data_IF_997083658023
#
_entry.id   IF_997083658023
#
_cell.length_a   1.000
_cell.length_b   1.000
_cell.length_c   1.000
_cell.angle_alpha   90.00
_cell.angle_beta   90.00
_cell.angle_gamma   90.00
#
_symmetry.space_group_name_H-M   'P 1'
#
loop_
_entity.id
_entity.type
_entity.pdbx_description
1 polymer ?
#
# COMPACT_ATOMS: atom_id res chain seq x y z
N UNK A 1 -22.29 -16.12 -1.98
CA UNK A 1 -20.38 -15.82 -2.28
C UNK A 1 -19.58 -16.14 -1.96
N UNK A 2 -18.36 -16.90 -2.71
CA UNK A 2 -17.24 -17.27 -1.85
C UNK A 2 -16.30 -16.28 -1.27
N UNK A 3 -16.75 -16.49 0.53
CA UNK A 3 -16.17 -15.45 1.54
C UNK A 3 -14.88 -16.15 1.41
N UNK A 4 -14.10 -15.18 1.78
CA UNK A 4 -12.41 -15.64 1.97
C UNK A 4 -12.41 -16.48 3.33
N UNK A 5 -11.88 -17.73 3.34
CA UNK A 5 -12.04 -19.18 4.43
C UNK A 5 -11.48 -18.56 5.54
N UNK A 6 -10.17 -17.36 5.49
CA UNK A 6 -9.48 -16.86 6.81
C UNK A 6 -9.79 -15.18 6.77
N UNK A 7 -9.60 -14.71 7.71
CA UNK A 7 -9.75 -12.54 8.30
C UNK A 7 -8.66 -12.43 7.43
N UNK A 8 -9.25 -11.29 6.91
CA UNK A 8 -8.01 -10.53 6.06
C UNK A 8 -7.75 -9.31 6.94
N UNK A 9 -6.80 -9.20 6.73
CA UNK A 9 -5.48 -8.00 7.45
C UNK A 9 -5.36 -6.53 6.22
N UNK A 10 -5.76 -6.12 6.35
CA UNK A 10 -5.30 -4.11 5.79
C UNK A 10 -4.19 -3.58 6.13
N UNK A 11 -2.82 -4.13 6.11
CA UNK A 11 -1.66 -3.69 6.61
C UNK A 11 -1.40 -2.32 5.72
N UNK A 12 -1.28 -0.99 6.95
CA UNK A 12 -0.92 0.13 6.02
C UNK A 12 0.98 0.35 6.08
N UNK A 13 0.94 1.49 5.14
CA UNK A 13 2.48 1.52 4.62
C UNK A 13 2.74 2.94 5.86
N UNK A 14 4.14 3.35 5.61
CA UNK A 14 4.51 4.60 6.24
C UNK A 14 3.55 5.78 5.72
N UNK A 15 2.67 6.84 6.63
CA UNK A 15 2.29 8.25 6.01
C UNK A 15 2.00 9.31 7.70
N UNK A 16 2.31 10.25 7.15
CA UNK A 16 2.16 11.74 7.64
C UNK A 16 0.52 11.44 7.70
N UNK A 17 0.01 10.71 8.44
CA UNK A 17 -1.53 10.37 8.71
C UNK A 17 -2.38 11.90 9.11
N UNK A 18 -1.84 12.65 10.09
CA UNK A 18 -2.19 13.83 10.67
C UNK A 18 -2.32 14.93 9.68
N UNK A 19 -1.18 14.61 8.73
CA UNK A 19 -0.88 15.99 7.71
C UNK A 19 -1.95 15.63 6.33
N UNK A 20 -2.13 14.50 6.18
CA UNK A 20 -3.25 13.43 4.98
C UNK A 20 -4.67 14.17 5.59
N UNK A 21 -5.19 13.90 6.65
CA UNK A 21 -6.28 13.88 7.37
C UNK A 21 -6.70 15.17 7.38
N UNK A 22 -5.32 16.48 7.93
CA UNK A 22 -5.80 17.80 7.67
C UNK A 22 -6.39 18.26 6.53
N UNK A 23 -5.17 18.13 5.29
CA UNK A 23 -4.98 18.20 3.84
C UNK A 23 -6.62 18.01 3.43
N UNK A 24 -7.23 16.73 3.55
CA UNK A 24 -8.46 16.42 2.99
C UNK A 24 -9.84 16.81 3.72
N UNK A 25 -9.75 17.11 5.17
CA UNK A 25 -10.39 17.67 5.80
C UNK A 25 -11.09 19.25 4.87
N UNK A 26 -9.65 20.02 4.74
CA UNK A 26 -9.71 21.28 4.13
C UNK A 26 -10.39 20.94 2.84
N UNK A 27 -9.81 19.99 2.24
CA UNK A 27 -10.84 19.03 0.26
C UNK A 27 -12.18 19.34 1.04
N UNK A 28 -12.93 18.73 1.69
CA UNK A 28 -13.83 17.71 2.08
C UNK A 28 -14.90 19.20 2.29
N UNK A 29 -14.28 20.33 3.34
CA UNK A 29 -15.22 21.46 3.73
C UNK A 29 -14.93 22.21 2.31
N UNK A 30 -14.43 22.50 1.61
CA UNK A 30 -14.14 23.42 0.64
C UNK A 30 -15.62 23.11 -0.10
N UNK A 31 -15.86 21.36 -0.65
CA UNK A 31 -16.73 21.13 -1.30
C UNK A 31 -18.30 20.91 -0.79
N UNK A 32 -17.86 21.32 0.27
CA UNK A 32 -19.08 21.21 1.23
C UNK A 32 -19.49 19.96 1.76
N UNK A 33 -18.65 19.03 1.36
CA UNK A 33 -19.39 17.42 2.13
C UNK A 33 -18.63 17.34 3.42
N UNK A 34 -19.28 17.03 4.06
CA UNK A 34 -20.04 16.43 5.23
C UNK A 34 -19.42 15.24 4.91
N UNK A 35 -18.73 14.41 6.09
CA UNK A 35 -18.18 13.07 6.39
C UNK A 35 -19.41 12.25 7.08
N UNK A 36 -20.39 12.63 6.35
CA UNK A 36 -21.59 10.90 6.83
C UNK A 36 -21.09 9.60 7.13
N UNK A 37 -19.53 9.23 6.58
CA UNK A 37 -19.62 7.93 5.90
C UNK A 37 -19.40 6.72 7.49
N UNK A 38 -18.87 6.12 7.02
CA UNK A 38 -19.32 5.53 8.07
C UNK A 38 -17.66 4.97 8.63
N UNK A 39 -17.36 4.29 9.97
CA UNK A 39 -16.28 4.64 10.71
C UNK A 39 -14.42 4.62 10.17
N UNK A 40 -14.81 4.10 9.10
CA UNK A 40 -13.35 3.88 8.16
C UNK A 40 -13.13 4.75 6.88
N UNK A 41 -13.69 5.75 7.02
CA UNK A 41 -13.72 7.10 5.84
C UNK A 41 -12.55 7.78 6.44
N UNK A 42 -12.51 8.10 7.31
CA UNK A 42 -10.61 8.84 8.70
C UNK A 42 -9.82 7.92 8.30
N UNK A 43 -9.79 6.69 8.04
CA UNK A 43 -8.62 5.36 7.99
C UNK A 43 -7.54 5.59 6.99
N UNK A 44 -6.69 5.18 7.19
CA UNK A 44 -5.60 4.93 5.93
C UNK A 44 -6.16 4.41 4.52
N UNK A 45 -7.02 3.13 4.59
CA UNK A 45 -7.49 2.41 3.59
C UNK A 45 -9.18 3.20 3.66
N UNK A 46 -9.10 4.17 3.00
CA UNK A 46 -10.39 5.05 3.15
C UNK A 46 -12.02 4.47 2.73
N UNK A 47 -12.62 3.94 3.27
CA UNK A 47 -13.79 3.33 2.97
C UNK A 47 -13.46 1.81 2.57
N UNK A 48 -12.22 0.76 2.69
CA UNK A 48 -12.25 -0.12 1.84
C UNK A 48 -12.76 -1.04 2.88
N UNK A 49 -12.27 -1.06 3.94
CA UNK A 49 -12.66 -2.50 5.00
C UNK A 49 -13.89 -1.90 5.24
N UNK A 50 -15.04 -1.44 5.12
CA UNK A 50 -16.45 -1.43 5.61
C UNK A 50 -16.81 -1.82 3.85
N UNK A 51 -16.26 -1.44 2.75
CA UNK A 51 -16.96 -1.49 1.65
C UNK A 51 -16.44 -3.37 1.76
N UNK A 52 -15.35 -4.17 1.70
CA UNK A 52 -15.47 -5.34 1.95
C UNK A 52 -15.89 -6.48 3.09
N UNK A 53 -16.57 -5.61 4.01
CA UNK A 53 -17.18 -6.16 5.16
C UNK A 53 -19.12 -5.99 4.41
N UNK A 54 -19.08 -5.17 3.99
CA UNK A 54 -20.25 -5.11 3.25
C UNK A 54 -20.74 -6.37 2.13
N UNK A 55 -19.48 -6.69 1.73
CA UNK A 55 -19.69 -7.71 0.78
C UNK A 55 -19.37 -9.05 1.91
N UNK A 56 -19.39 -9.55 3.39
CA UNK A 56 -19.79 -10.57 4.26
C UNK A 56 -18.13 -11.37 4.18
N UNK A 57 -17.14 -10.10 4.21
CA UNK A 57 -15.24 -10.48 4.43
C UNK A 57 -15.07 -10.13 5.71
N UNK A 58 -14.63 -10.79 7.10
CA UNK A 58 -14.01 -10.65 7.99
C UNK A 58 -12.81 -9.74 7.83
N UNK A 59 -12.87 -8.41 7.89
CA UNK A 59 -11.72 -7.57 7.76
C UNK A 59 -11.40 -6.40 9.13
N UNK A 60 -9.83 -6.78 9.07
CA UNK A 60 -9.24 -5.85 9.61
C UNK A 60 -8.37 -4.61 9.28
N UNK A 61 -8.44 -4.06 10.27
CA UNK A 61 -7.26 -3.24 9.79
C UNK A 61 -5.90 -2.82 10.61
N UNK A 62 -4.61 -3.43 10.60
CA UNK A 62 -3.63 -2.91 11.11
C UNK A 62 -3.25 -1.59 11.54
N UNK A 63 -2.67 -1.50 13.11
CA UNK A 63 -2.50 -0.87 13.79
C UNK A 63 -0.73 -1.25 14.33
N UNK A 64 -0.11 -0.17 13.24
CA UNK A 64 1.47 -0.49 13.29
C UNK A 64 1.82 0.76 13.91
N UNK A 65 3.30 1.25 14.38
CA UNK A 65 4.00 2.50 14.67
C UNK A 65 3.97 3.18 13.25
N UNK A 66 3.76 4.23 12.65
CA UNK A 66 3.80 5.07 11.80
C UNK A 66 5.46 5.23 11.13
N UNK A 67 5.87 5.65 12.39
CA UNK A 67 7.34 6.56 12.00
C UNK A 67 8.81 5.26 12.43
N UNK A 68 8.80 4.33 12.85
CA UNK A 68 9.24 3.42 13.15
C UNK A 68 10.08 2.33 11.82
N UNK A 69 11.21 2.30 12.16
CA UNK A 69 12.15 1.16 11.28
C UNK A 69 11.54 -0.01 10.90
N UNK A 70 11.30 -1.03 9.94
CA UNK A 70 10.52 -1.56 9.40
C UNK A 70 10.67 -3.08 10.36
N UNK A 71 11.90 -3.35 10.58
CA UNK A 71 11.93 -4.21 12.08
C UNK A 71 10.39 -4.25 13.37
N UNK A 72 10.80 -3.27 13.84
CA UNK A 72 9.73 -2.76 14.93
C UNK A 72 8.48 -2.74 14.00
N UNK A 73 7.71 -2.51 12.82
CA UNK A 73 6.84 -2.47 12.44
C UNK A 73 6.59 -3.85 11.97
N UNK A 74 7.04 -4.80 11.82
CA UNK A 74 6.91 -6.35 11.44
C UNK A 74 6.72 -6.60 13.12
N UNK A 75 7.43 -6.42 14.44
CA UNK A 75 6.78 -7.12 15.58
C UNK A 75 5.40 -6.48 15.59
N UNK A 76 5.24 -5.02 15.25
CA UNK A 76 3.71 -4.66 16.00
C UNK A 76 2.78 -5.76 15.08
N UNK A 77 3.25 -5.86 13.30
CA UNK A 77 2.07 -6.51 12.54
C UNK A 77 1.92 -8.26 13.33
N UNK A 78 3.06 -8.47 13.56
CA UNK A 78 2.88 -10.18 14.01
C UNK A 78 2.30 -9.84 15.33
N UNK A 79 2.30 -9.41 16.47
CA UNK A 79 1.50 -8.92 17.19
C UNK A 79 0.03 -9.00 16.99
N UNK A 80 -0.30 -7.92 16.25
CA UNK A 80 -1.64 -7.86 15.84
C UNK A 80 -2.07 -8.52 14.74
N UNK A 81 -1.38 -9.67 14.15
CA UNK A 81 -1.66 -11.29 13.34
C UNK A 81 -2.14 -12.09 14.53
N UNK A 82 -1.41 -12.31 15.42
CA UNK A 82 -1.75 -13.38 16.64
C UNK A 82 -3.34 -12.76 17.45
N UNK A 83 -3.27 -11.51 17.38
CA UNK A 83 -4.37 -11.02 17.84
C UNK A 83 -5.67 -11.56 17.44
N UNK A 84 -5.44 -10.95 16.12
CA UNK A 84 -6.74 -11.27 15.12
C UNK A 84 -7.06 -12.61 14.76
N UNK A 85 -6.08 -13.66 14.85
CA UNK A 85 -6.07 -15.42 15.16
C UNK A 85 -6.78 -15.61 16.54
N UNK A 86 -6.17 -15.06 17.33
CA UNK A 86 -6.79 -15.61 18.71
C UNK A 86 -8.62 -14.87 18.70
N UNK A 87 -8.90 -14.08 18.54
CA UNK A 87 -10.39 -13.41 18.04
C UNK A 87 -11.10 -14.07 17.09
N UNK A 88 -10.58 -14.52 16.39
CA UNK A 88 -11.55 -14.74 15.07
C UNK A 88 -11.41 -16.71 15.35
N UNK A 89 -10.58 -17.34 15.84
CA UNK A 89 -10.47 -18.12 16.22
C UNK A 89 -9.82 -19.29 15.12
N UNK A 90 -9.15 -18.69 13.76
CA UNK A 90 -8.63 -18.75 12.75
C UNK A 90 -7.34 -19.10 13.13
N UNK A 91 -7.11 -20.26 11.78
CA UNK A 91 -5.62 -20.44 12.13
C UNK A 91 -4.55 -19.63 11.15
N UNK A 92 -5.22 -18.70 10.46
CA UNK A 92 -4.72 -18.35 9.17
C UNK A 92 -5.01 -16.96 8.91
N UNK A 93 -4.55 -16.33 8.30
CA UNK A 93 -4.66 -14.46 7.63
C UNK A 93 -4.55 -14.92 6.53
N UNK A 94 -5.39 -13.81 5.66
CA UNK A 94 -4.63 -12.91 4.21
C UNK A 94 -4.28 -11.55 4.89
N UNK A 95 -3.05 -11.44 4.07
CA UNK A 95 -2.90 -10.06 4.62
C UNK A 95 -2.57 -9.07 2.95
N UNK A 96 -3.76 -7.95 3.43
CA UNK A 96 -3.64 -7.00 1.57
C UNK A 96 -2.75 -5.55 2.28
N UNK A 97 -1.51 -5.72 1.87
CA UNK A 97 -0.64 -4.53 1.98
C UNK A 97 -0.34 -3.33 1.27
N UNK A 98 -0.39 -2.04 2.01
CA UNK A 98 -0.08 -1.26 1.01
C UNK A 98 1.51 -0.61 1.30
N UNK A 99 1.76 -0.46 0.49
CA UNK A 99 3.32 0.53 0.81
C UNK A 99 4.23 0.00 1.22
N UNK A 100 5.26 0.39 1.98
CA UNK A 100 5.90 -0.26 3.27
C UNK A 100 5.12 -1.16 4.23
N UNK A 101 4.11 -1.33 4.09
CA UNK A 101 3.44 -2.59 4.89
C UNK A 101 3.31 -3.79 4.02
N UNK A 102 3.43 -3.75 2.69
CA UNK A 102 4.35 -5.29 2.24
C UNK A 102 5.55 -5.74 2.69
N UNK A 103 6.64 -4.44 2.93
CA UNK A 103 7.67 -4.31 3.56
C UNK A 103 7.92 -5.40 4.74
N UNK A 104 6.95 -4.63 5.58
CA UNK A 104 6.75 -4.79 7.12
C UNK A 104 6.54 -6.73 7.32
N UNK A 105 5.35 -6.81 6.11
CA UNK A 105 4.76 -7.98 6.52
C UNK A 105 5.56 -9.45 5.74
N UNK A 106 6.42 -9.23 4.95
CA UNK A 106 7.56 -9.91 4.45
C UNK A 106 8.77 -10.18 5.79
N UNK A 107 9.23 -8.68 6.13
CA UNK A 107 10.17 -9.06 7.19
C UNK A 107 9.26 -10.03 8.48
N UNK A 108 7.94 -9.59 8.63
CA UNK A 108 6.84 -10.63 9.53
C UNK A 108 7.36 -12.29 9.24
N UNK A 109 6.61 -12.04 8.31
CA UNK A 109 6.83 -13.69 7.37
C UNK A 109 8.61 -14.29 8.02
N UNK A 110 8.91 -13.58 7.81
CA UNK A 110 10.23 -14.19 7.61
C UNK A 110 11.38 -14.30 8.94
N UNK A 111 11.57 -13.11 9.43
CA UNK A 111 12.06 -12.63 10.77
C UNK A 111 11.18 -13.44 12.03
N UNK A 112 10.07 -13.35 12.26
CA UNK A 112 9.33 -14.08 13.59
C UNK A 112 8.96 -15.19 12.98
N UNK A 113 9.02 -15.85 11.89
CA UNK A 113 8.78 -17.19 11.79
C UNK A 113 7.14 -16.96 11.64
N UNK A 114 6.49 -16.16 10.63
CA UNK A 114 4.25 -16.39 10.75
C UNK A 114 4.08 -16.91 9.37
N UNK A 115 5.44 -17.40 9.13
CA UNK A 115 4.41 -18.02 6.71
C UNK A 115 3.31 -19.51 8.00
N UNK A 116 3.66 -20.09 8.67
CA UNK A 116 2.02 -20.56 8.94
C UNK A 116 1.30 -20.52 9.61
N UNK A 117 1.06 -19.02 10.04
CA UNK A 117 0.28 -17.89 10.02
C UNK A 117 -1.07 -17.81 9.05
N UNK A 118 0.27 -17.08 8.07
CA UNK A 118 -0.32 -16.29 6.77
C UNK A 118 -0.80 -17.20 5.21
N UNK A 119 -1.82 -17.42 5.04
CA UNK A 119 -2.30 -18.25 3.66
C UNK A 119 -1.61 -17.12 2.36
N UNK A 120 -1.81 -15.86 2.47
CA UNK A 120 -1.59 -15.15 1.24
C UNK A 120 -0.82 -14.08 1.59
N UNK A 121 -0.33 -13.01 0.71
CA UNK A 121 0.40 -11.49 1.02
C UNK A 121 0.39 -11.21 -0.12
N UNK A 122 -0.81 -9.98 -0.25
CA UNK A 122 -1.06 -9.73 -1.91
C UNK A 122 -0.67 -8.08 -1.18
N UNK A 123 0.32 -7.61 -1.81
CA UNK A 123 1.09 -6.24 -1.99
C UNK A 123 0.87 -4.92 -3.27
N UNK A 124 0.00 -4.03 -2.78
CA UNK A 124 -0.63 -3.00 -3.29
C UNK A 124 0.63 -1.42 -3.45
N UNK A 125 1.50 -1.19 -4.36
CA UNK A 125 2.33 0.29 -4.25
C UNK A 125 3.46 -0.11 -3.33
N UNK A 126 3.84 -1.60 -3.19
CA UNK A 126 4.98 -1.60 -2.27
C UNK A 126 6.07 -1.19 -2.98
N UNK A 127 7.36 -0.87 -2.57
CA UNK A 127 8.54 -1.03 -3.02
C UNK A 127 9.66 -1.85 -3.20
N UNK A 128 9.13 -3.15 -3.63
CA UNK A 128 9.82 -4.82 -3.32
C UNK A 128 10.87 -4.52 -3.68
N UNK A 129 11.74 -3.59 -4.77
CA UNK A 129 13.28 -3.38 -5.16
C UNK A 129 13.55 -2.03 -5.01
N UNK A 130 13.23 -1.16 -3.94
CA UNK A 130 13.15 0.15 -3.22
C UNK A 130 12.24 1.37 -4.27
N UNK A 131 13.08 2.16 -3.90
CA UNK A 131 12.43 3.68 -4.99
C UNK A 131 14.24 4.47 -4.69
N UNK A 132 14.06 4.88 -6.09
CA UNK A 132 15.09 6.24 -6.17
C UNK A 132 15.01 7.12 -5.63
N UNK A 133 13.59 7.55 -5.40
CA UNK A 133 13.34 8.62 -4.39
C UNK A 133 13.89 8.14 -2.69
N UNK A 134 13.88 7.38 -2.37
CA UNK A 134 14.89 7.08 -1.30
C UNK A 134 16.17 7.26 -1.27
N UNK A 135 16.91 6.90 -2.36
CA UNK A 135 18.39 7.11 -3.02
C UNK A 135 18.73 8.52 -3.05
N UNK A 136 17.48 9.26 -4.17
CA UNK A 136 17.36 10.67 -4.25
C UNK A 136 17.95 11.46 -2.38
N UNK A 137 16.71 10.80 -1.69
CA UNK A 137 16.46 11.60 -0.77
C UNK A 137 17.68 11.73 0.69
N UNK A 138 18.79 10.24 0.72
CA UNK A 138 20.00 9.98 0.97
C UNK A 138 21.26 10.89 0.50
N UNK A 139 20.76 10.87 -1.07
CA UNK A 139 22.08 11.93 -1.00
C UNK A 139 21.52 13.40 -0.97
N UNK A 140 20.22 14.13 -1.07
CA UNK A 140 20.16 15.18 -0.67
C UNK A 140 19.82 15.96 0.50
N UNK A 141 20.48 15.23 1.40
CA UNK A 141 20.16 15.52 2.99
C UNK A 141 20.07 16.88 2.94
N UNK A 142 18.81 17.84 3.36
CA UNK A 142 18.48 19.24 3.06
C UNK A 142 17.03 20.22 3.16
N UNK A 143 16.79 20.81 3.60
CA UNK A 143 15.52 21.80 3.77
C UNK A 143 15.10 21.16 2.38
N UNK A 144 15.04 20.94 1.26
CA UNK A 144 14.59 20.60 0.34
C UNK A 144 13.76 19.12 0.47
N UNK A 145 14.86 18.00 0.77
CA UNK A 145 13.72 16.72 1.04
C UNK A 145 12.73 16.75 2.24
N UNK A 146 13.23 17.61 3.23
CA UNK A 146 12.29 17.83 4.53
C UNK A 146 11.44 18.31 3.94
N UNK A 147 11.18 19.08 3.12
CA UNK A 147 9.90 20.34 2.13
C UNK A 147 9.08 19.06 1.62
N UNK A 148 9.47 18.07 0.86
CA UNK A 148 9.10 17.51 -0.30
C UNK A 148 8.35 16.06 0.46
N UNK A 149 8.94 15.69 1.32
CA UNK A 149 8.59 14.39 2.34
C UNK A 149 8.22 14.71 3.67
N UNK A 150 8.48 15.52 4.40
CA UNK A 150 7.99 15.85 5.87
C UNK A 150 7.17 15.94 6.10
N UNK A 151 6.13 15.96 5.12
CA UNK A 151 4.81 16.50 5.12
C UNK A 151 3.77 15.35 4.61
N UNK A 152 4.45 13.90 3.86
CA UNK A 152 3.58 13.21 3.26
C UNK A 152 4.02 11.48 4.14
N UNK A 153 5.73 11.54 4.60
CA UNK A 153 6.46 10.25 4.84
C UNK A 153 6.85 10.61 5.97
N UNK A 154 6.80 9.74 7.15
CA UNK A 154 7.61 10.04 8.09
C UNK A 154 8.87 9.39 7.95
N UNK A 155 10.05 9.92 8.31
CA UNK A 155 11.53 9.48 8.11
C UNK A 155 11.74 8.37 8.67
N UNK A 156 11.55 7.79 9.90
CA UNK A 156 12.13 6.93 10.60
C UNK A 156 12.08 5.73 9.58
N UNK A 157 10.68 5.61 9.13
CA UNK A 157 11.03 4.23 8.07
C UNK A 157 11.48 3.96 6.63
N UNK A 158 11.87 5.27 6.40
CA UNK A 158 12.18 6.17 4.80
C UNK A 158 13.71 5.47 4.21
N UNK A 159 14.10 5.23 4.99
CA UNK A 159 15.73 4.84 4.94
C UNK A 159 15.88 3.38 4.31
N UNK A 160 14.76 2.51 4.53
CA UNK A 160 14.55 0.93 4.82
C UNK A 160 13.70 0.69 3.26
N UNK A 161 13.34 2.05 2.79
CA UNK A 161 12.89 2.49 1.47
C UNK A 161 14.08 2.58 0.01
N UNK A 162 15.24 2.24 0.43
CA UNK A 162 16.56 2.71 -0.42
C UNK A 162 16.36 1.29 -1.16
N UNK A 163 16.77 1.23 -2.34
CA UNK A 163 17.18 0.03 -3.39
C UNK A 163 18.40 -0.65 -2.53
N UNK A 164 19.20 -0.28 -2.08
CA UNK A 164 20.47 -1.10 -1.53
C UNK A 164 19.69 -1.82 -0.24
N UNK A 165 18.71 -1.26 0.73
CA UNK A 165 18.20 -1.89 1.84
C UNK A 165 17.43 -2.82 1.16
N UNK A 166 16.96 -2.54 0.11
CA UNK A 166 15.63 -3.14 -0.49
C UNK A 166 16.60 -4.60 -0.78
N UNK A 167 17.49 -4.79 -2.03
CA UNK A 167 18.34 -5.49 -2.04
C UNK A 167 18.74 -6.60 -1.24
N UNK A 168 19.22 -6.06 -0.19
CA UNK A 168 19.51 -6.46 0.99
C UNK A 168 18.73 -8.10 1.93
N UNK A 169 17.80 -6.89 2.06
CA UNK A 169 16.54 -7.68 2.47
C UNK A 169 16.07 -8.93 1.32
N UNK A 170 16.01 -9.05 -0.04
CA UNK A 170 15.45 -9.71 -0.84
C UNK A 170 16.62 -10.86 -0.85
N UNK A 171 17.82 -10.37 -0.81
CA UNK A 171 18.51 -11.47 -1.21
C UNK A 171 18.57 -12.88 0.89
N UNK A 172 18.58 -12.25 1.33
CA UNK A 172 17.88 -12.64 2.93
C UNK A 172 16.81 -13.16 2.88
N UNK A 173 15.99 -13.17 2.47
CA UNK A 173 14.45 -13.32 2.30
C UNK A 173 14.18 -14.69 1.28
N UNK A 174 14.94 -14.68 -0.03
CA UNK A 174 14.40 -15.32 -0.93
C UNK A 174 14.29 -16.57 -0.83
N UNK A 175 15.17 -17.41 0.02
CA UNK A 175 15.22 -18.20 0.00
C UNK A 175 13.51 -19.23 0.89
N UNK A 176 13.54 -18.41 1.95
CA UNK A 176 12.75 -18.46 3.22
C UNK A 176 11.42 -18.50 1.86
N UNK A 177 11.19 -17.11 1.36
CA UNK A 177 9.81 -16.86 0.76
C UNK A 177 9.54 -18.14 -0.33
N UNK A 178 10.70 -18.06 -1.05
CA UNK A 178 10.50 -19.86 -1.99
C UNK A 178 9.92 -21.07 -1.42
N UNK A 179 10.46 -21.08 -0.06
CA UNK A 179 10.19 -22.57 0.02
C UNK A 179 9.27 -22.46 1.45
N UNK A 180 8.47 -21.32 1.82
CA UNK A 180 7.24 -21.62 2.67
C UNK A 180 5.82 -21.85 1.79
N UNK A 181 4.97 -21.99 2.40
CA UNK A 181 3.07 -22.01 1.80
C UNK A 181 2.90 -20.90 1.64
N UNK A 182 3.42 -19.69 1.97
CA UNK A 182 2.54 -18.15 1.46
C UNK A 182 2.54 -17.96 0.08
N UNK A 183 1.28 -18.15 -0.58
CA UNK A 183 0.84 -17.35 -1.85
C UNK A 183 1.46 -15.93 -1.96
N UNK A 184 2.47 -15.33 -3.02
CA UNK A 184 2.41 -14.25 -3.04
C UNK A 184 1.48 -13.27 -4.31
N UNK A 185 1.26 -12.44 -3.95
CA UNK A 185 0.75 -11.45 -5.05
C UNK A 185 1.37 -9.90 -4.83
N UNK A 186 1.78 -9.63 -6.30
CA UNK A 186 2.05 -7.57 -6.12
C UNK A 186 1.20 -7.36 -7.23
N UNK A 187 0.03 -6.22 -6.76
CA UNK A 187 -0.13 -5.26 -7.81
C UNK A 187 0.64 -3.71 -8.03
N UNK A 188 0.50 -3.36 -9.27
CA UNK A 188 1.18 -1.98 -9.04
C UNK A 188 0.36 -1.55 -9.65
N UNK A 189 0.61 -0.41 -9.23
CA UNK A 189 -0.18 0.89 -10.61
C UNK A 189 0.95 2.28 -10.92
N UNK A 190 0.37 3.00 -11.52
CA UNK A 190 1.14 4.25 -12.27
C UNK A 190 -0.07 5.07 -12.66
N UNK A 191 0.55 6.68 -12.50
CA UNK A 191 -0.39 7.95 -12.58
C UNK A 191 0.41 8.73 -13.54
N UNK A 192 -0.57 9.21 -14.69
CA UNK A 192 0.53 10.63 -15.29
C UNK A 192 0.87 11.67 -14.39
N UNK A 193 2.04 12.53 -14.28
CA UNK A 193 2.37 13.74 -13.01
C UNK A 193 1.09 14.01 -13.00
N UNK A 194 0.75 14.60 -13.77
CA UNK A 194 -0.49 15.79 -13.79
C UNK A 194 -1.99 15.23 -12.93
N UNK A 195 -1.99 14.34 -12.58
CA UNK A 195 -3.00 13.08 -11.89
C UNK A 195 -3.00 12.98 -10.82
N UNK A 196 -1.16 12.99 -10.18
CA UNK A 196 -0.45 12.53 -9.02
C UNK A 196 -0.91 13.97 -8.05
N UNK A 197 -1.13 13.29 -6.65
CA UNK A 197 -1.54 14.14 -5.46
C UNK A 197 -0.45 15.13 -5.61
N UNK A 198 -0.79 16.69 -5.60
CA UNK A 198 0.15 17.31 -5.78
C UNK A 198 1.50 17.65 -5.07
N UNK A 199 1.54 16.94 -4.32
CA UNK A 199 3.11 16.98 -2.69
C UNK A 199 3.72 15.65 -3.59
N UNK A 200 3.08 14.98 -4.46
CA UNK A 200 3.74 13.71 -4.51
C UNK A 200 4.40 13.71 -6.40
N UNK A 201 4.14 15.17 -6.91
CA UNK A 201 4.19 15.39 -8.09
C UNK A 201 5.87 15.49 -8.66
N UNK A 202 6.18 16.02 -7.73
CA UNK A 202 8.58 16.25 -7.53
C UNK A 202 8.94 14.89 -7.45
N UNK A 203 8.58 13.83 -6.64
CA UNK A 203 8.85 12.84 -6.20
C UNK A 203 8.45 12.01 -7.68
N UNK A 204 7.36 12.26 -8.18
CA UNK A 204 7.31 11.39 -9.21
C UNK A 204 8.39 11.40 -10.53
N UNK A 205 8.86 13.03 -10.85
CA UNK A 205 9.64 13.45 -11.62
C UNK A 205 10.69 12.51 -11.45
N UNK A 206 11.57 12.56 -10.34
CA UNK A 206 12.28 11.92 -9.55
C UNK A 206 12.90 10.71 -10.32
N UNK A 207 11.32 10.01 -9.77
CA UNK A 207 11.51 8.36 -10.42
C UNK A 207 11.41 8.01 -11.85
N UNK A 208 10.26 9.03 -12.60
CA UNK A 208 10.32 8.70 -13.81
C UNK A 208 11.38 8.62 -14.57
N UNK A 209 12.43 9.67 -14.48
CA UNK A 209 13.83 9.85 -14.83
C UNK A 209 14.63 9.09 -14.56
N UNK A 210 14.44 8.17 -14.19
CA UNK A 210 15.10 6.94 -13.25
C UNK A 210 15.02 5.45 -13.62
N UNK A 211 13.04 5.15 -13.31
CA UNK A 211 12.50 4.02 -12.99
C UNK A 211 11.57 4.07 -14.37
N UNK A 212 11.22 5.10 -14.75
CA UNK A 212 9.20 5.27 -15.51
C UNK A 212 8.63 5.39 -14.82
N UNK A 213 7.59 4.28 -15.61
CA UNK A 213 6.17 4.41 -15.11
C UNK A 213 6.30 4.47 -13.32
N UNK A 214 5.19 5.20 -12.36
CA UNK A 214 5.49 4.88 -11.53
C UNK A 214 4.05 5.82 -10.66
N UNK A 215 3.67 5.57 -9.67
CA UNK A 215 2.52 6.34 -8.11
C UNK A 215 2.84 7.50 -7.88
N UNK A 216 4.23 8.13 -8.23
CA UNK A 216 4.57 9.37 -7.44
C UNK A 216 5.37 8.94 -6.16
N UNK A 217 5.51 7.94 -5.55
CA UNK A 217 6.55 7.37 -4.89
C UNK A 217 7.22 6.08 -4.71
N UNK A 218 6.62 4.96 -6.02
CA UNK A 218 7.56 3.82 -6.11
C UNK A 218 7.47 3.58 -7.24
N UNK A 219 8.08 2.85 -8.52
CA UNK A 219 8.13 2.52 -9.71
C UNK A 219 7.07 1.59 -9.70
N UNK A 220 6.62 1.36 -11.19
CA UNK A 220 5.57 0.34 -11.24
C UNK A 220 6.56 -1.08 -10.94
N UNK A 221 7.74 -0.96 -11.65
CA UNK A 221 8.85 -2.43 -11.80
C UNK A 221 9.31 -2.83 -10.34
N UNK A 222 9.35 -1.89 -9.57
CA UNK A 222 9.36 -1.89 -8.19
C UNK A 222 8.47 -2.78 -6.92
N UNK A 223 6.94 -2.23 -7.65
CA UNK A 223 5.85 -2.90 -7.18
C UNK A 223 5.72 -4.15 -7.55
N UNK A 224 5.90 -4.15 -8.55
CA UNK A 224 5.31 -5.58 -9.53
C UNK A 224 6.69 -6.90 -8.63
N UNK A 225 7.67 -6.57 -8.19
CA UNK A 225 9.28 -7.08 -7.79
C UNK A 225 9.46 -7.81 -8.54
N UNK A 226 9.41 -9.19 -8.60
CA UNK A 226 9.63 -10.12 -9.28
C UNK A 226 9.00 -11.14 -9.68
N UNK A 227 8.79 -12.03 -10.93
CA UNK A 227 7.89 -12.95 -11.45
C UNK A 227 7.96 -13.96 -10.63
N UNK A 228 9.48 -14.51 -9.98
CA UNK A 228 9.69 -15.60 -9.55
C UNK A 228 10.27 -16.02 -7.78
N UNK A 229 10.20 -16.43 -7.15
CA UNK A 229 11.18 -16.83 -5.78
C UNK A 229 11.83 -18.16 -6.14
N UNK A 230 13.46 -17.71 -6.16
CA UNK A 230 14.12 -19.19 -6.34
C UNK A 230 15.35 -19.68 -4.99
N UNK A 231 14.93 -20.84 -4.98
CA UNK A 231 15.65 -21.40 -3.53
C UNK A 231 16.21 -23.08 -4.31
N UNK A 232 17.49 -23.27 -4.66
CA UNK A 232 18.11 -24.21 -5.21
C UNK A 232 17.47 -24.44 -6.65
N UNK A 233 16.60 -25.96 -6.31
CA UNK A 233 15.71 -26.81 -7.34
C UNK A 233 14.24 -25.70 -7.42
N UNK A 234 13.56 -25.25 -6.15
CA UNK A 234 12.86 -24.52 -5.75
C UNK A 234 12.10 -23.59 -6.71
N UNK A 235 11.34 -23.53 -7.53
CA UNK A 235 10.54 -21.85 -7.87
C UNK A 235 9.10 -21.98 -7.91
N UNK A 236 9.07 -20.67 -6.75
CA UNK A 236 7.64 -20.27 -6.74
C UNK A 236 7.12 -18.90 -7.60
N UNK A 237 6.00 -19.02 -8.06
CA UNK A 237 5.73 -18.20 -9.13
C UNK A 237 5.14 -16.73 -7.78
N UNK A 238 5.60 -15.50 -8.47
CA UNK A 238 4.15 -14.30 -7.64
C UNK A 238 3.57 -13.94 -8.62
N UNK A 239 2.51 -13.93 -8.40
CA UNK A 239 1.32 -13.20 -9.17
C UNK A 239 1.69 -12.00 -9.29
N UNK A 240 2.26 -11.44 -10.62
CA UNK A 240 2.22 -10.07 -10.94
C UNK A 240 0.79 -9.18 -11.23
N UNK A 241 0.33 -8.32 -11.12
CA UNK A 241 -0.66 -7.74 -11.86
C UNK A 241 -0.84 -6.11 -11.46
N UNK A 242 -0.98 -5.61 -12.78
CA UNK A 242 -1.38 -4.17 -12.94
C UNK A 242 -2.53 -4.07 -12.12
N UNK A 243 -2.60 -2.76 -11.76
CA UNK A 243 -3.60 -2.19 -11.01
C UNK A 243 -4.81 -1.51 -11.57
N UNK A 244 -6.23 -1.80 -12.19
CA UNK A 244 -7.00 -2.07 -13.13
C UNK A 244 -7.41 -0.04 -13.09
N UNK A 245 -6.76 0.29 -12.59
CA UNK A 245 -7.40 1.56 -12.44
C UNK A 245 -6.40 2.64 -11.96
N UNK A 246 -6.09 3.70 -13.12
CA UNK A 246 -4.86 4.72 -13.11
C UNK A 246 -4.91 5.10 -11.82
N UNK A 247 -3.56 5.11 -10.98
CA UNK A 247 -3.62 5.33 -9.33
C UNK A 247 -2.28 5.82 -9.28
N UNK A 248 -2.05 7.03 -8.53
CA UNK A 248 -1.48 7.33 -7.63
C UNK A 248 -1.43 6.69 -6.47
N UNK A 249 -0.24 6.65 -5.59
CA UNK A 249 0.03 6.36 -4.40
C UNK A 249 -1.07 6.36 -2.97
N UNK A 250 -1.72 7.43 -3.40
CA UNK A 250 -2.79 7.78 -2.49
C UNK A 250 -4.34 7.16 -2.50
N UNK A 251 -4.26 7.04 -4.26
CA UNK A 251 -5.49 6.90 -4.74
C UNK A 251 -5.54 5.04 -4.64
N UNK A 252 -4.48 4.12 -4.52
CA UNK A 252 -4.74 2.89 -4.47
C UNK A 252 -5.32 2.53 -2.82
N UNK A 253 -5.21 3.56 -2.11
CA UNK A 253 -6.30 2.89 -1.02
C UNK A 253 -7.26 3.78 -0.57
N UNK A 254 -7.73 4.58 -1.38
CA UNK A 254 -8.95 5.24 -1.65
C UNK A 254 -8.67 7.26 -1.39
N UNK A 255 -7.80 7.69 -1.16
CA UNK A 255 -7.60 9.09 -1.11
C UNK A 255 -7.49 9.20 -2.54
N UNK A 256 -7.93 10.71 -2.39
CA UNK A 256 -7.83 11.41 -4.05
C UNK A 256 -7.91 13.01 -3.26
N UNK A 257 -7.54 14.46 -4.55
CA UNK A 257 -7.02 16.10 -4.56
C UNK A 257 -8.23 16.23 -5.38
N UNK A 258 -8.58 17.14 -5.26
CA UNK A 258 -9.09 18.13 -6.03
C UNK A 258 -8.85 18.16 -7.47
N UNK A 259 -7.43 18.34 -7.73
CA UNK A 259 -6.94 18.74 -8.80
C UNK A 259 -6.93 17.71 -10.00
N UNK A 260 -6.77 16.45 -9.06
CA UNK A 260 -6.40 15.20 -9.96
C UNK A 260 -8.63 15.03 -10.22
N UNK A 261 -9.07 15.07 -9.21
CA UNK A 261 -10.61 15.41 -9.99
C UNK A 261 -11.40 15.96 -10.86
N UNK A 262 -10.81 17.43 -10.80
CA UNK A 262 -10.87 18.45 -11.84
C UNK A 262 -10.42 18.17 -13.16
N UNK A 263 -9.33 17.47 -13.02
CA UNK A 263 -8.52 16.86 -14.65
C UNK A 263 -9.49 15.74 -14.88
N UNK A 264 -9.92 14.87 -14.48
CA UNK A 264 -10.67 13.84 -14.75
C UNK A 264 -11.69 14.26 -15.25
N UNK A 265 -12.36 15.28 -14.35
CA UNK A 265 -13.81 15.95 -14.76
C UNK A 265 -14.17 16.14 -16.12
N UNK A 266 -13.36 16.65 -16.83
CA UNK A 266 -13.28 17.95 -18.23
C UNK A 266 -14.37 17.74 -18.78
N UNK A 267 -15.21 16.45 -19.03
CA UNK A 267 -16.07 15.90 -20.08
C UNK A 267 -17.76 15.64 -19.96
N UNK A 268 -17.64 15.15 -19.12
CA UNK A 268 -19.53 15.10 -19.00
C UNK A 268 -20.25 14.68 -17.19
N UNK A 269 -19.86 14.81 -16.29
CA UNK A 269 -20.62 15.09 -15.17
C UNK A 269 -19.95 16.02 -13.83
N UNK A 270 -21.47 15.64 -12.75
CA UNK A 270 -20.92 16.82 -11.78
C UNK A 270 -19.40 16.20 -11.22
N UNK A 271 -18.76 16.94 -10.34
CA UNK A 271 -17.48 16.88 -9.90
C UNK A 271 -17.88 15.44 -8.51
N UNK A 272 -18.82 15.22 -8.26
CA UNK A 272 -19.17 14.78 -7.26
C UNK A 272 -19.58 13.20 -8.01
N UNK A 273 -20.25 12.86 -8.60
CA UNK A 273 -20.30 12.08 -9.63
C UNK A 273 -19.35 11.34 -9.98
N UNK A 274 -18.06 12.20 -10.58
CA UNK A 274 -16.64 11.75 -10.89
C UNK A 274 -15.94 11.20 -9.57
N UNK A 275 -16.04 12.12 -8.39
CA UNK A 275 -15.35 11.15 -7.33
C UNK A 275 -16.22 10.44 -6.90
N UNK A 276 -17.16 9.58 -6.83
CA UNK A 276 -18.10 8.53 -6.19
C UNK A 276 -17.66 7.33 -7.16
N UNK A 277 -17.72 7.81 -8.21
CA UNK A 277 -17.57 6.78 -9.37
C UNK A 277 -15.91 6.34 -8.98
N UNK A 278 -15.10 6.95 -9.16
CA UNK A 278 -13.80 6.78 -8.85
C UNK A 278 -13.48 5.89 -7.63
N UNK A 279 -14.07 6.64 -6.77
CA UNK A 279 -13.94 5.91 -5.11
C UNK A 279 -14.25 4.38 -4.97
N UNK A 280 -15.67 4.33 -5.94
CA UNK A 280 -15.85 2.98 -6.26
C UNK A 280 -15.46 1.94 -6.68
N UNK A 281 -14.63 2.35 -8.22
CA UNK A 281 -13.73 1.93 -8.86
C UNK A 281 -12.12 1.19 -8.35
N UNK A 282 -11.77 1.96 -6.96
CA UNK A 282 -10.62 1.59 -6.50
C UNK A 282 -11.50 0.44 -5.15
N UNK A 283 -12.62 0.91 -4.32
CA UNK A 283 -12.71 -0.35 -3.69
C UNK A 283 -13.17 -1.52 -4.42
N UNK A 284 -13.92 -2.02 -5.57
CA UNK A 284 -13.82 -2.50 -6.45
C UNK A 284 -12.60 -3.62 -6.76
N UNK A 285 -11.29 -2.68 -7.29
CA UNK A 285 -10.39 -3.69 -6.54
C UNK A 285 -9.59 -4.16 -5.56
N UNK A 286 -9.69 -3.81 -4.41
CA UNK A 286 -9.94 -4.99 -3.16
C UNK A 286 -11.09 -5.84 -3.19
N UNK A 287 -12.16 -5.93 -3.72
CA UNK A 287 -13.68 -6.62 -4.01
C UNK A 287 -13.00 -7.50 -4.64
N UNK A 288 -12.31 -7.41 -6.05
CA UNK A 288 -11.84 -8.53 -6.87
C UNK A 288 -10.26 -9.23 -6.54
N UNK A 289 -9.77 -8.60 -5.32
CA UNK A 289 -8.60 -9.43 -4.76
C UNK A 289 -9.57 -10.20 -3.57
N UNK A 290 -10.18 -9.45 -2.79
CA UNK A 290 -10.45 -10.25 -1.82
C UNK A 290 -11.42 -11.76 -1.86
N UNK A 291 -11.99 -11.79 -3.33
CA UNK A 291 -12.71 -12.44 -3.98
C UNK A 291 -11.78 -13.94 -4.58
N UNK A 292 -10.58 -13.29 -4.47
CA UNK A 292 -9.81 -14.45 -5.45
C UNK A 292 -8.97 -15.39 -3.99
N UNK A 293 -9.11 -14.41 -2.90
CA UNK A 293 -8.26 -15.50 -1.61
C UNK A 293 -9.29 -16.53 -0.82
#
# INVERSE_FOLDING_TARGET
MPNAKYPIILAHGIARFDFLLNFFNKTFEALGLTDESPNDALHYFRGIGSHLRLHGFDVHQSSVSFAAPVERRAEDLRDEVNRILTLSGQEKVHIIAHSMGGLDARHMIITHEMAPKVCSLTTIGTPHLGTSFADWGLAHQGDEFIEIIGKVIDLGGFLNLSQAACSAFNEQAQEHEATNAVIYRAYAASQKQKLVFTPLQKSWDIINDSEGDNDGLVSARSQLWQSRLQAGAVSKPIEQKLFPVGADHLNEIGWWDLNEMKEMHWWKRSIFSTIRDYELRIKNVYLDIASRL
#
